data_IF_577783258356
#
_entry.id   IF_577783258356
#
_cell.length_a   1.000
_cell.length_b   1.000
_cell.length_c   1.000
_cell.angle_alpha   90.00
_cell.angle_beta   90.00
_cell.angle_gamma   90.00
#
_symmetry.space_group_name_H-M   'P 1'
#
loop_
_entity.id
_entity.type
_entity.pdbx_description
1 polymer ?
#
# COMPACT_ATOMS: atom_id res chain seq x y z
N UNK A 1 1.92 -12.61 -32.99
CA UNK A 1 2.01 -11.74 -32.21
C UNK A 1 3.36 -12.25 -31.15
N UNK A 2 4.15 -12.57 -31.11
CA UNK A 2 5.12 -13.54 -30.28
C UNK A 2 5.10 -13.00 -29.04
N UNK A 3 4.64 -13.52 -27.91
CA UNK A 3 4.81 -13.07 -26.33
C UNK A 3 6.31 -12.99 -26.04
N UNK A 4 7.42 -12.12 -25.94
CA UNK A 4 8.53 -12.48 -25.36
C UNK A 4 8.41 -13.55 -24.02
N UNK A 5 9.52 -14.60 -24.24
CA UNK A 5 10.21 -15.43 -23.49
C UNK A 5 10.19 -15.05 -21.99
N UNK A 6 9.76 -15.18 -20.90
CA UNK A 6 10.09 -15.13 -19.74
C UNK A 6 11.22 -14.31 -19.25
N UNK A 7 12.45 -14.44 -19.69
CA UNK A 7 13.72 -14.07 -19.43
C UNK A 7 13.90 -12.64 -19.79
N UNK A 8 13.37 -12.08 -20.96
CA UNK A 8 13.26 -11.21 -22.13
C UNK A 8 12.47 -10.03 -21.60
N UNK A 9 11.73 -10.48 -20.13
CA UNK A 9 10.96 -9.11 -19.95
C UNK A 9 11.50 -8.87 -18.42
N UNK A 10 12.85 -9.35 -17.88
CA UNK A 10 13.44 -8.82 -16.52
C UNK A 10 14.51 -8.26 -16.55
N UNK A 11 14.97 -8.28 -18.29
CA UNK A 11 16.33 -7.59 -18.70
C UNK A 11 15.94 -5.85 -18.24
N UNK A 12 15.11 -5.38 -18.99
CA UNK A 12 15.11 -3.82 -19.04
C UNK A 12 14.27 -3.55 -17.07
N UNK A 13 13.78 -4.37 -16.19
CA UNK A 13 13.32 -4.46 -14.53
C UNK A 13 15.19 -4.18 -14.21
N UNK A 14 15.88 -4.99 -14.66
CA UNK A 14 16.85 -4.96 -13.73
C UNK A 14 17.75 -3.73 -14.17
N UNK A 15 17.79 -3.20 -15.64
CA UNK A 15 18.50 -2.30 -16.14
C UNK A 15 17.88 -1.03 -15.54
N UNK A 16 16.60 -0.60 -15.52
CA UNK A 16 15.88 0.43 -14.97
C UNK A 16 16.09 0.45 -13.23
N UNK A 17 16.11 -1.13 -12.91
CA UNK A 17 16.38 -0.42 -11.42
C UNK A 17 18.13 0.10 -10.77
N UNK A 18 18.67 -0.34 -11.71
CA UNK A 18 20.30 0.12 -11.08
C UNK A 18 20.32 1.26 -11.65
N UNK A 19 19.90 1.90 -13.04
CA UNK A 19 19.80 3.52 -13.11
C UNK A 19 18.93 4.30 -11.73
N UNK A 20 17.63 3.96 -11.35
CA UNK A 20 17.38 4.32 -10.21
C UNK A 20 17.85 4.36 -9.22
N UNK A 21 18.56 3.19 -9.03
CA UNK A 21 19.68 3.15 -7.60
C UNK A 21 20.82 4.25 -7.72
N UNK A 22 21.07 3.99 -9.07
CA UNK A 22 22.61 5.09 -9.32
C UNK A 22 22.25 6.37 -9.09
N UNK A 23 20.77 6.71 -10.00
CA UNK A 23 20.23 8.25 -9.23
C UNK A 23 19.87 8.73 -7.86
N UNK A 24 19.06 7.79 -7.38
CA UNK A 24 19.14 7.70 -6.09
C UNK A 24 20.30 7.81 -5.38
N UNK A 25 21.26 7.32 -5.34
CA UNK A 25 22.88 7.50 -4.75
C UNK A 25 23.27 8.96 -4.81
N UNK A 26 23.32 8.89 -6.00
CA UNK A 26 23.38 10.42 -6.26
C UNK A 26 22.63 11.45 -5.69
N UNK A 27 21.31 11.57 -5.95
CA UNK A 27 20.70 12.70 -5.26
C UNK A 27 21.48 12.70 -3.90
N UNK A 28 21.02 11.26 -2.95
CA UNK A 28 21.24 11.29 -1.34
C UNK A 28 22.84 11.46 -1.38
N UNK A 29 23.59 11.49 -1.92
CA UNK A 29 24.93 12.18 -1.83
C UNK A 29 24.98 13.37 -1.82
N UNK A 30 24.18 14.12 -2.63
CA UNK A 30 24.09 15.93 -3.02
C UNK A 30 23.74 16.13 -1.66
N UNK A 31 22.49 15.90 -1.70
CA UNK A 31 21.52 16.49 -0.17
C UNK A 31 21.68 15.75 1.08
N UNK A 32 22.24 14.95 1.35
CA UNK A 32 22.46 14.47 2.69
C UNK A 32 23.37 13.95 3.52
N UNK A 33 24.74 13.89 2.78
CA UNK A 33 26.11 13.12 3.30
C UNK A 33 25.92 13.36 4.46
N UNK A 34 25.89 14.51 5.18
CA UNK A 34 25.93 14.25 6.88
C UNK A 34 24.98 13.70 7.54
N UNK A 35 23.35 13.84 7.27
CA UNK A 35 22.89 13.80 7.65
C UNK A 35 23.19 12.00 8.10
N UNK A 36 23.81 11.52 7.59
CA UNK A 36 23.17 9.81 7.67
C UNK A 36 24.86 9.45 9.50
N UNK A 37 25.49 10.50 9.54
CA UNK A 37 26.21 10.38 10.79
C UNK A 37 25.41 10.59 11.82
N UNK A 38 23.97 11.56 11.36
CA UNK A 38 23.74 12.12 12.63
C UNK A 38 22.08 11.49 13.13
N UNK A 39 22.00 10.32 12.16
CA UNK A 39 21.01 9.63 12.35
C UNK A 39 21.35 8.29 13.12
N UNK A 40 22.64 8.11 12.70
CA UNK A 40 23.77 6.77 13.54
C UNK A 40 23.44 6.83 15.23
N UNK A 41 23.81 7.83 15.33
CA UNK A 41 24.19 8.75 16.74
C UNK A 41 22.85 8.60 17.37
N UNK A 42 21.53 8.88 16.51
CA UNK A 42 20.66 8.66 17.53
C UNK A 42 19.73 7.64 17.72
N UNK A 43 19.97 6.34 16.59
CA UNK A 43 19.40 5.22 16.70
C UNK A 43 20.66 4.04 17.27
N UNK A 44 21.10 3.98 18.66
CA UNK A 44 22.27 2.62 18.66
C UNK A 44 21.30 1.19 19.02
N UNK A 45 22.13 0.53 18.35
CA UNK A 45 21.68 -0.80 18.45
C UNK A 45 22.47 -1.71 19.59
N UNK A 46 21.52 -1.79 20.38
CA UNK A 46 22.38 -2.33 21.98
C UNK A 46 21.97 -4.25 21.84
N UNK A 47 23.33 -4.52 21.39
CA UNK A 47 23.61 -6.33 21.79
C UNK A 47 23.49 -6.73 22.97
N UNK A 48 22.18 -7.17 23.55
CA UNK A 48 21.37 -7.29 25.01
C UNK A 48 20.93 -8.33 24.47
N UNK A 49 21.06 -9.57 25.16
CA UNK A 49 20.01 -11.04 24.68
C UNK A 49 18.52 -10.22 25.81
N UNK A 50 18.23 -9.38 26.65
CA UNK A 50 17.35 -8.82 27.36
C UNK A 50 16.40 -7.66 26.34
N UNK A 51 17.77 -7.04 25.91
CA UNK A 51 16.79 -6.19 25.61
C UNK A 51 16.25 -6.68 23.77
N UNK A 52 16.68 -7.74 23.21
CA UNK A 52 16.33 -8.37 22.35
C UNK A 52 15.08 -8.71 22.13
N UNK A 53 15.06 -9.89 23.32
CA UNK A 53 13.75 -10.19 23.79
C UNK A 53 12.72 -8.98 24.05
N UNK A 54 13.30 -8.20 24.59
CA UNK A 54 12.08 -7.54 25.22
C UNK A 54 11.50 -6.47 24.38
N UNK A 55 12.15 -6.36 23.41
CA UNK A 55 12.29 -5.72 21.58
C UNK A 55 11.27 -6.54 20.91
N UNK A 56 11.54 -7.86 20.85
CA UNK A 56 10.83 -8.55 20.29
C UNK A 56 9.73 -9.00 20.58
N UNK A 57 9.02 -8.54 21.46
CA UNK A 57 7.88 -8.95 22.37
C UNK A 57 6.76 -7.57 22.23
N UNK A 58 7.48 -5.96 21.91
CA UNK A 58 6.91 -5.35 21.54
C UNK A 58 6.66 -5.58 20.03
N UNK A 59 5.39 -4.80 19.29
CA UNK A 59 4.45 -4.85 17.95
C UNK A 59 5.26 -4.10 17.46
N UNK A 60 6.30 -4.39 16.69
CA UNK A 60 7.03 -4.06 15.44
C UNK A 60 8.33 -3.86 15.76
N UNK A 61 8.64 -4.23 17.22
CA UNK A 61 9.85 -4.33 17.72
C UNK A 61 11.37 -5.39 16.46
N UNK A 62 10.81 -6.32 15.54
CA UNK A 62 11.56 -7.09 14.57
C UNK A 62 11.86 -6.33 13.78
N UNK A 63 11.47 -5.48 13.21
CA UNK A 63 11.54 -4.40 12.28
C UNK A 63 12.13 -2.96 12.72
N UNK A 64 12.41 -2.38 14.19
CA UNK A 64 12.56 -2.01 14.91
C UNK A 64 14.46 -2.36 14.89
N UNK A 65 14.42 -3.46 15.84
CA UNK A 65 15.81 -3.99 15.43
C UNK A 65 16.71 -4.34 13.95
N UNK A 66 16.28 -4.88 13.55
CA UNK A 66 16.20 -4.59 11.83
C UNK A 66 16.82 -3.13 11.44
N UNK A 67 16.30 -1.66 11.50
CA UNK A 67 16.51 -1.05 12.03
C UNK A 67 17.49 -0.21 12.16
N UNK A 68 17.60 -0.26 13.80
CA UNK A 68 18.84 0.14 14.33
C UNK A 68 20.37 -0.91 14.22
N UNK A 69 20.04 -2.43 13.76
CA UNK A 69 21.10 -2.81 13.14
C UNK A 69 21.52 -1.98 12.04
N UNK A 70 21.08 -2.30 10.84
CA UNK A 70 21.44 -1.43 9.72
C UNK A 70 22.06 0.23 9.98
N UNK A 71 21.35 0.86 10.41
CA UNK A 71 21.47 2.54 10.70
C UNK A 71 23.04 2.56 11.72
N UNK A 72 23.84 1.28 12.25
CA UNK A 72 24.89 0.98 12.46
C UNK A 72 26.23 1.16 11.76
N UNK A 73 25.42 0.84 10.23
CA UNK A 73 26.22 1.35 9.10
C UNK A 73 26.17 2.32 8.96
N UNK A 74 25.87 3.19 8.89
CA UNK A 74 25.85 4.53 8.71
C UNK A 74 26.78 5.26 9.34
N UNK A 75 27.76 4.99 10.05
CA UNK A 75 28.85 5.64 10.98
C UNK A 75 29.95 6.23 9.50
N UNK A 76 29.61 5.41 8.39
CA UNK A 76 30.19 5.97 6.93
C UNK A 76 29.35 6.73 6.13
N UNK A 77 29.36 7.46 5.68
CA UNK A 77 28.15 8.28 5.14
C UNK A 77 27.97 7.70 3.98
N UNK A 78 28.72 7.18 3.06
CA UNK A 78 28.99 6.21 1.52
C UNK A 78 27.77 5.26 1.98
N UNK A 79 27.78 4.10 2.89
CA UNK A 79 27.44 2.88 2.90
C UNK A 79 25.85 3.45 3.52
N UNK A 80 25.53 4.72 4.48
CA UNK A 80 23.76 5.25 4.31
C UNK A 80 23.77 5.63 3.21
N UNK A 81 24.10 6.08 2.27
CA UNK A 81 23.19 6.59 0.79
C UNK A 81 23.48 5.29 0.38
N UNK A 82 24.44 4.38 0.02
CA UNK A 82 23.91 2.92 -0.56
C UNK A 82 22.96 1.84 -0.11
N UNK A 83 22.88 1.96 1.29
CA UNK A 83 21.74 1.14 2.07
C UNK A 83 20.62 1.58 1.84
N UNK A 84 20.34 3.42 1.52
CA UNK A 84 19.28 3.88 1.72
C UNK A 84 18.47 4.12 0.37
N UNK A 85 19.52 3.77 -0.74
CA UNK A 85 18.80 4.00 -2.20
C UNK A 85 18.43 2.57 -2.62
N UNK A 86 19.12 1.55 -1.98
CA UNK A 86 18.96 -0.22 -1.94
C UNK A 86 17.15 -0.45 -1.46
N UNK A 87 17.37 0.52 -0.41
CA UNK A 87 15.65 -0.08 0.16
C UNK A 87 15.00 0.68 -0.66
N UNK A 88 14.88 1.91 -1.33
CA UNK A 88 14.14 2.77 -1.83
C UNK A 88 13.94 2.33 -3.14
N UNK A 89 14.87 1.61 -3.61
CA UNK A 89 15.21 0.92 -5.05
C UNK A 89 14.37 -0.10 -4.98
N UNK A 90 14.29 -1.11 -3.62
CA UNK A 90 13.78 -2.37 -3.74
C UNK A 90 12.22 -2.15 -3.43
N UNK A 91 11.83 -1.19 -2.94
CA UNK A 91 10.50 -0.85 -2.50
C UNK A 91 10.45 -0.21 -3.83
N UNK A 92 10.37 0.46 -4.76
CA UNK A 92 10.22 1.03 -6.72
C UNK A 92 9.78 -0.14 -7.26
N UNK A 93 11.06 -1.38 -6.98
CA UNK A 93 10.67 -2.88 -7.77
C UNK A 93 9.59 -3.70 -7.65
N UNK A 94 9.38 -3.68 -5.99
CA UNK A 94 8.39 -4.31 -5.50
C UNK A 94 6.87 -3.44 -5.84
N UNK A 95 6.63 -2.12 -5.71
CA UNK A 95 5.91 -1.56 -6.53
C UNK A 95 5.05 -1.54 -7.17
N UNK A 96 6.68 -1.95 -8.23
CA UNK A 96 6.32 -2.02 -9.95
C UNK A 96 6.06 -3.40 -10.12
N UNK A 97 6.41 -4.35 -9.30
CA UNK A 97 5.42 -5.83 -9.89
C UNK A 97 4.76 -6.05 -9.54
N UNK A 98 4.00 -5.29 -8.25
CA UNK A 98 3.18 -5.27 -7.84
C UNK A 98 2.02 -4.99 -9.04
N UNK A 99 2.06 -3.54 -9.07
CA UNK A 99 1.43 -3.28 -10.11
C UNK A 99 1.00 -3.56 -11.51
N UNK A 100 2.40 -3.94 -12.07
CA UNK A 100 2.35 -4.77 -13.19
C UNK A 100 1.34 -5.74 -13.40
N UNK A 101 1.34 -6.55 -11.88
CA UNK A 101 0.81 -7.53 -12.55
C UNK A 101 -1.01 -7.42 -12.19
N UNK A 102 -1.33 -6.42 -11.85
CA UNK A 102 -2.34 -5.74 -11.86
C UNK A 102 -3.18 -4.86 -12.88
N UNK A 103 -2.80 -3.95 -13.46
CA UNK A 103 -2.84 -3.02 -14.68
C UNK A 103 -2.50 -3.57 -15.96
N UNK A 104 -1.40 -4.77 -16.10
CA UNK A 104 -0.70 -5.04 -17.07
C UNK A 104 0.04 -4.15 -18.33
N UNK A 105 0.58 -2.99 -17.62
CA UNK A 105 0.12 -1.98 -18.67
C UNK A 105 2.12 -1.65 -18.69
N UNK A 106 2.62 -1.17 -19.75
CA UNK A 106 4.16 -0.72 -19.35
C UNK A 106 4.72 0.71 -18.61
N UNK A 107 3.50 1.70 -17.97
CA UNK A 107 3.69 2.39 -17.25
C UNK A 107 3.85 2.12 -15.45
N UNK A 108 4.15 1.19 -15.16
CA UNK A 108 3.91 0.68 -14.09
C UNK A 108 5.16 1.51 -13.15
N UNK A 109 6.29 1.35 -13.71
CA UNK A 109 7.69 2.63 -13.03
C UNK A 109 7.56 3.77 -12.85
N UNK A 110 6.57 4.60 -13.57
CA UNK A 110 6.48 5.96 -13.22
C UNK A 110 5.73 6.06 -12.32
N UNK A 111 4.82 5.11 -11.67
CA UNK A 111 4.06 4.99 -11.00
C UNK A 111 4.63 4.53 -9.58
N UNK A 112 5.26 3.54 -9.86
CA UNK A 112 6.06 3.02 -8.62
C UNK A 112 6.92 4.07 -7.92
N UNK A 113 7.29 5.22 -8.69
CA UNK A 113 8.05 6.06 -8.26
C UNK A 113 7.41 7.39 -6.95
N UNK A 114 5.99 7.19 -6.69
CA UNK A 114 5.60 7.92 -5.98
C UNK A 114 5.33 7.69 -4.37
N UNK A 115 5.17 6.36 -3.75
CA UNK A 115 5.68 6.14 -2.73
C UNK A 115 6.90 6.21 -2.64
N UNK A 116 8.25 6.28 -3.49
CA UNK A 116 9.63 6.20 -3.11
C UNK A 116 9.44 7.68 -3.42
N UNK A 117 9.14 8.70 -3.96
CA UNK A 117 9.80 9.80 -3.86
C UNK A 117 9.22 10.97 -2.29
N UNK A 118 7.62 10.22 -1.83
CA UNK A 118 7.55 10.50 -0.51
C UNK A 118 7.98 9.77 0.64
N UNK A 119 8.57 8.75 0.36
CA UNK A 119 9.54 8.31 1.49
C UNK A 119 10.83 8.93 1.42
N UNK A 120 11.50 9.93 0.01
CA UNK A 120 12.80 10.27 0.10
C UNK A 120 12.85 11.31 0.80
N UNK A 121 11.73 11.88 0.17
CA UNK A 121 11.03 13.30 1.03
C UNK A 121 10.58 13.14 2.54
N UNK A 122 10.52 11.84 3.26
CA UNK A 122 10.50 11.82 4.64
C UNK A 122 11.78 11.56 5.19
N UNK A 123 12.60 10.59 4.81
CA UNK A 123 13.86 10.80 5.06
C UNK A 123 14.53 12.40 5.27
N UNK A 124 14.11 13.54 5.13
CA UNK A 124 14.78 14.30 4.90
C UNK A 124 14.12 14.92 6.19
N UNK A 125 13.06 14.45 6.78
CA UNK A 125 12.62 14.92 8.00
C UNK A 125 13.40 14.17 9.65
N UNK A 126 14.13 14.56 9.66
CA UNK A 126 14.75 14.21 11.26
C UNK A 126 13.89 13.12 12.15
N UNK A 127 12.68 13.56 12.59
CA UNK A 127 12.04 12.96 13.25
C UNK A 127 10.97 11.63 12.65
N UNK A 128 11.91 11.23 11.56
CA UNK A 128 11.54 9.89 10.35
C UNK A 128 12.58 8.88 10.87
N UNK A 129 11.96 7.55 11.35
CA UNK A 129 13.14 6.46 11.55
C UNK A 129 12.97 5.65 10.36
N UNK A 130 14.35 4.61 10.33
CA UNK A 130 14.02 3.73 9.38
C UNK A 130 13.48 2.52 9.57
N UNK A 131 12.82 2.37 10.77
CA UNK A 131 11.79 1.26 11.50
C UNK A 131 10.92 1.48 10.11
N UNK A 132 10.38 3.03 9.74
CA UNK A 132 8.67 3.11 8.85
C UNK A 132 9.06 2.24 7.05
N UNK A 133 10.22 2.52 7.17
CA UNK A 133 10.63 2.63 5.66
C UNK A 133 11.02 1.23 5.31
N UNK A 134 11.47 0.14 6.26
CA UNK A 134 11.65 -1.28 6.51
C UNK A 134 10.60 -1.84 6.42
N UNK A 135 9.44 -1.24 7.55
CA UNK A 135 8.12 -1.52 7.42
C UNK A 135 7.40 -1.88 6.32
N UNK A 136 7.71 -0.82 5.92
CA UNK A 136 6.99 -0.63 4.20
C UNK A 136 7.29 -1.77 3.37
N UNK A 137 8.52 -1.74 3.16
CA UNK A 137 9.27 -2.85 2.48
C UNK A 137 8.72 -4.52 3.07
N UNK A 138 9.06 -4.41 4.59
CA UNK A 138 8.43 -5.80 4.68
C UNK A 138 6.88 -6.11 4.18
N UNK A 139 5.85 -5.02 4.42
CA UNK A 139 4.64 -4.95 3.60
C UNK A 139 4.65 -5.03 2.47
N UNK A 140 5.36 -4.21 1.41
CA UNK A 140 4.75 -5.03 -0.05
C UNK A 140 5.70 -6.46 -0.01
N UNK A 141 6.63 -7.14 0.55
CA UNK A 141 7.30 -8.11 0.35
C UNK A 141 5.56 -9.36 0.89
N UNK A 142 5.14 -9.16 1.88
CA UNK A 142 3.82 -9.98 2.18
C UNK A 142 2.78 -9.36 1.27
N UNK A 143 2.68 -8.27 0.80
CA UNK A 143 1.47 -8.22 -0.21
C UNK A 143 1.74 -8.59 -1.73
N UNK A 144 2.91 -8.76 -1.66
CA UNK A 144 3.44 -9.45 -3.45
C UNK A 144 3.31 -11.52 -3.12
N UNK A 145 4.05 -11.92 -1.74
CA UNK A 145 3.44 -13.33 -1.97
C UNK A 145 1.99 -13.40 -1.88
N UNK A 146 0.61 -12.56 -1.46
CA UNK A 146 -0.50 -12.90 -1.67
C UNK A 146 -0.97 -13.29 -2.81
N UNK A 147 -0.48 -13.10 -4.17
CA UNK A 147 -0.22 -13.30 -5.58
C UNK A 147 -0.04 -14.87 -5.77
N UNK A 148 0.63 -15.35 -5.14
CA UNK A 148 0.55 -17.01 -4.64
C UNK A 148 -0.68 -17.58 -5.10
N UNK A 149 -1.78 -17.37 -4.17
CA UNK A 149 -2.41 -18.31 -3.63
C UNK A 149 -3.76 -17.71 -4.62
N UNK A 150 -4.30 -18.47 -5.15
CA UNK A 150 -5.36 -18.59 -6.21
C UNK A 150 -6.77 -18.23 -5.98
N UNK A 151 -7.26 -19.74 -4.90
CA UNK A 151 -8.09 -20.22 -4.17
C UNK A 151 -9.02 -19.05 -3.06
N UNK A 152 -9.69 -18.85 -2.77
CA UNK A 152 -10.51 -17.88 -2.01
C UNK A 152 -10.26 -18.51 -0.39
N UNK A 153 -9.99 -19.69 0.00
CA UNK A 153 -9.98 -19.73 1.15
C UNK A 153 -8.16 -19.72 1.60
N UNK A 154 -7.32 -19.90 0.83
CA UNK A 154 -6.20 -19.71 1.11
C UNK A 154 -5.53 -18.19 0.59
N UNK A 155 -6.40 -17.39 0.06
CA UNK A 155 -6.32 -16.07 -0.03
C UNK A 155 -7.06 -15.14 1.53
N UNK A 156 -7.66 -15.76 1.55
CA UNK A 156 -8.40 -15.49 3.19
C UNK A 156 -7.36 -16.46 4.52
N UNK A 157 -7.61 -16.91 4.46
CA UNK A 157 -6.60 -17.64 5.16
C UNK A 157 -5.03 -16.93 5.81
N UNK A 158 -4.73 -17.02 4.45
CA UNK A 158 -3.20 -16.02 3.72
C UNK A 158 -3.13 -14.84 4.77
N UNK A 159 -4.47 -14.31 3.95
CA UNK A 159 -4.39 -12.70 4.73
C UNK A 159 -4.64 -12.43 6.17
N UNK A 160 -5.60 -13.38 6.65
CA UNK A 160 -5.53 -13.62 8.64
C UNK A 160 -4.32 -13.59 9.09
N UNK A 161 -3.06 -14.48 8.70
CA UNK A 161 -2.12 -14.84 8.90
C UNK A 161 -1.26 -13.94 9.03
N UNK A 162 -0.80 -13.67 7.28
CA UNK A 162 -0.01 -12.28 7.00
C UNK A 162 -0.57 -10.77 8.03
N UNK A 163 -1.55 -10.30 8.10
CA UNK A 163 -2.03 -9.15 8.98
C UNK A 163 -1.24 -9.47 10.50
N UNK A 164 -1.67 -10.62 11.49
CA UNK A 164 -0.88 -11.17 12.44
C UNK A 164 0.01 -10.96 12.32
N UNK A 165 0.71 -11.36 11.60
CA UNK A 165 2.33 -11.78 11.36
C UNK A 165 3.27 -10.08 11.10
N UNK A 166 2.25 -9.76 10.27
CA UNK A 166 2.53 -7.98 10.09
C UNK A 166 2.79 -6.99 11.17
N UNK A 167 2.04 -7.24 12.09
CA UNK A 167 1.54 -6.32 13.20
C UNK A 167 2.75 -7.07 14.46
N UNK A 168 2.85 -8.54 14.67
CA UNK A 168 3.60 -8.23 15.48
C UNK A 168 5.24 -8.17 14.75
N UNK A 169 5.27 -8.67 13.56
CA UNK A 169 6.92 -8.02 13.23
C UNK A 169 7.15 -6.59 12.77
N UNK A 170 5.88 -5.70 12.36
CA UNK A 170 6.21 -4.24 11.77
C UNK A 170 5.67 -3.37 12.03
N UNK A 171 4.29 -3.53 13.59
CA UNK A 171 3.40 -2.33 14.01
C UNK A 171 2.69 -2.27 13.36
N UNK A 172 2.40 -0.73 12.97
CA UNK A 172 1.41 0.13 12.34
C UNK A 172 1.14 -0.06 11.07
N UNK A 173 2.05 -0.38 10.24
CA UNK A 173 1.65 -0.88 8.95
C UNK A 173 0.87 -1.70 8.51
N UNK A 174 0.78 -2.86 9.79
CA UNK A 174 -0.41 -3.82 9.47
C UNK A 174 -1.51 -3.19 8.84
N UNK A 175 -2.07 -2.09 9.78
CA UNK A 175 -3.22 -1.34 9.74
C UNK A 175 -3.02 -0.79 8.24
N UNK A 176 -2.31 -0.01 7.46
CA UNK A 176 -2.08 -0.24 6.09
C UNK A 176 -2.44 -1.51 5.18
N UNK A 177 -1.71 -2.14 5.49
CA UNK A 177 -1.39 -3.39 4.40
C UNK A 177 -2.84 -4.26 4.66
N UNK A 178 -3.98 -4.03 5.82
CA UNK A 178 -5.10 -4.52 5.60
C UNK A 178 -6.39 -3.85 4.98
N UNK A 179 -6.23 -2.45 4.98
CA UNK A 179 -6.56 -1.06 4.66
C UNK A 179 -6.44 -1.64 3.03
N UNK A 180 -5.50 -2.23 2.59
CA UNK A 180 -4.97 -2.30 0.83
C UNK A 180 -5.65 -3.67 0.28
N UNK A 181 -5.53 -4.87 1.26
CA UNK A 181 -6.02 -5.75 0.75
C UNK A 181 -7.27 -5.66 0.81
N UNK A 182 -8.26 -5.00 1.62
CA UNK A 182 -9.96 -4.78 1.83
C UNK A 182 -10.07 -3.88 0.43
N UNK A 183 -9.46 -2.94 0.00
CA UNK A 183 -9.70 -1.95 -0.94
C UNK A 183 -9.69 -2.76 -2.50
N UNK A 184 -8.42 -3.95 -2.22
CA UNK A 184 -7.68 -4.38 -3.36
C UNK A 184 -9.13 -5.40 -4.01
N UNK A 185 -10.00 -6.20 -2.74
CA UNK A 185 -10.96 -7.33 -2.77
C UNK A 185 -12.44 -6.52 -3.16
N UNK A 186 -12.80 -5.44 -2.48
CA UNK A 186 -13.57 -4.54 -2.83
C UNK A 186 -13.65 -4.26 -4.22
N UNK A 187 -12.39 -3.97 -4.94
CA UNK A 187 -12.55 -3.87 -6.41
C UNK A 187 -12.19 -5.00 -7.48
N UNK A 188 -11.96 -6.72 -6.61
CA UNK A 188 -12.01 -7.83 -7.64
C UNK A 188 -13.24 -8.60 -6.95
N UNK A 189 -13.64 -8.27 -6.26
CA UNK A 189 -14.69 -9.16 -5.69
C UNK A 189 -15.79 -8.90 -5.01
N UNK A 190 -16.69 -7.74 -5.19
CA UNK A 190 -17.70 -6.94 -4.25
C UNK A 190 -18.50 -7.96 -3.35
N UNK A 191 -18.87 -8.87 -3.80
CA UNK A 191 -19.82 -10.10 -2.66
C UNK A 191 -19.11 -10.69 -1.71
N UNK A 192 -17.77 -10.76 -1.82
CA UNK A 192 -16.89 -11.51 -1.28
C UNK A 192 -16.22 -10.30 -0.15
N UNK A 193 -15.91 -8.98 -0.71
CA UNK A 193 -15.06 -8.44 0.22
C UNK A 193 -15.44 -7.97 1.58
N UNK A 194 -17.01 -8.11 1.62
CA UNK A 194 -17.36 -7.85 3.27
C UNK A 194 -16.40 -8.74 4.45
N UNK A 195 -15.97 -10.08 4.12
CA UNK A 195 -15.13 -10.86 4.58
C UNK A 195 -13.83 -10.61 4.97
N UNK A 196 -13.55 -9.70 4.01
CA UNK A 196 -11.96 -8.83 4.22
C UNK A 196 -12.26 -7.69 5.52
N UNK A 197 -13.52 -7.00 5.87
CA UNK A 197 -13.48 -5.98 6.95
C UNK A 197 -13.05 -6.41 8.27
N UNK A 198 -13.38 -7.89 8.26
CA UNK A 198 -12.57 -8.79 9.36
C UNK A 198 -10.98 -8.76 9.81
N UNK A 199 -10.43 -7.80 8.63
CA UNK A 199 -8.78 -7.59 8.74
C UNK A 199 -8.15 -6.20 9.70
N UNK A 200 -8.85 -5.07 9.44
CA UNK A 200 -8.44 -4.02 9.59
C UNK A 200 -9.27 -3.86 11.18
N UNK A 201 -10.39 -4.92 11.53
CA UNK A 201 -11.31 -5.35 12.63
C UNK A 201 -10.23 -5.74 13.50
N UNK A 202 -9.62 -7.18 12.78
CA UNK A 202 -8.34 -7.61 13.41
C UNK A 202 -7.32 -6.84 14.02
N UNK A 203 -6.95 -5.90 12.97
CA UNK A 203 -5.62 -5.32 13.85
C UNK A 203 -6.26 -4.54 15.10
N UNK A 204 -7.20 -3.63 14.76
CA UNK A 204 -7.60 -3.18 15.45
C UNK A 204 -7.92 -3.27 17.21
N UNK A 205 -8.92 -4.75 17.45
CA UNK A 205 -8.67 -5.53 18.72
C UNK A 205 -7.19 -5.82 18.86
N UNK A 206 -6.29 -6.22 18.34
CA UNK A 206 -4.96 -6.02 18.43
C UNK A 206 -4.84 -4.93 19.16
N UNK A 207 -4.35 -3.87 18.90
CA UNK A 207 -4.15 -2.90 19.06
C UNK A 207 -4.84 -2.42 20.39
N UNK A 208 -6.13 -2.34 20.40
CA UNK A 208 -6.55 -2.22 21.89
C UNK A 208 -6.05 -3.47 22.71
N UNK A 209 -5.82 -4.44 22.67
CA UNK A 209 -5.41 -5.18 24.12
C UNK A 209 -3.59 -4.94 24.13
N UNK A 210 -2.72 -4.53 23.34
CA UNK A 210 -1.74 -3.97 23.32
C UNK A 210 -2.00 -2.55 24.19
N UNK A 211 -2.77 -1.64 24.06
CA UNK A 211 -3.18 -0.98 24.85
C UNK A 211 -3.40 -1.04 26.41
N UNK A 212 -4.49 -1.88 26.48
CA UNK A 212 -4.94 -2.31 27.75
C UNK A 212 -3.46 -3.42 28.57
N UNK A 213 -2.29 -4.04 27.85
CA UNK A 213 -1.43 -4.61 28.76
C UNK A 213 -0.07 -3.70 29.00
N UNK A 214 -0.56 -2.51 28.26
CA UNK A 214 0.57 -0.86 28.73
C UNK A 214 1.54 -1.57 27.69
N UNK A 215 1.87 -1.71 27.02
CA UNK A 215 3.04 -2.11 25.72
C UNK A 215 2.98 -0.89 25.17
N UNK A 216 2.09 0.21 24.55
CA UNK A 216 2.13 1.11 23.87
C UNK A 216 0.68 2.04 24.72
N UNK A 217 1.36 3.53 24.52
CA UNK A 217 1.04 5.13 25.00
C UNK A 217 -0.77 5.60 24.72
N UNK A 218 -0.83 5.21 23.64
CA UNK A 218 -1.77 5.80 22.78
C UNK A 218 -2.09 4.53 21.39
N UNK A 219 -2.99 4.69 20.83
CA UNK A 219 -3.67 4.25 19.94
C UNK A 219 -3.35 4.03 18.43
N UNK A 220 -3.23 5.95 18.31
CA UNK A 220 -2.76 6.67 17.34
C UNK A 220 -1.17 5.76 16.72
N UNK A 221 0.03 6.53 17.98
CA UNK A 221 1.16 5.13 17.41
C UNK A 221 0.93 3.87 17.22
N UNK A 222 -0.35 3.01 17.44
CA UNK A 222 0.22 1.40 17.27
C UNK A 222 -0.87 1.34 15.55
N UNK A 223 -1.35 2.51 15.21
CA UNK A 223 -2.88 2.30 14.29
C UNK A 223 -1.80 3.27 13.09
N UNK A 224 -1.30 4.47 13.43
CA UNK A 224 -0.85 5.72 12.21
C UNK A 224 0.09 5.61 12.05
N UNK A 225 0.87 6.17 10.94
CA UNK A 225 2.83 6.39 10.75
C UNK A 225 3.27 6.88 11.51
N UNK A 226 2.35 7.62 12.95
CA UNK A 226 3.14 8.68 13.86
C UNK A 226 4.16 7.49 14.50
N UNK A 227 3.83 6.02 14.88
CA UNK A 227 4.12 5.09 15.06
C UNK A 227 5.65 4.86 14.70
N UNK A 228 6.33 5.68 13.75
CA UNK A 228 7.74 5.48 13.32
C UNK A 228 8.41 6.99 13.37
N UNK A 229 7.62 8.04 14.11
CA UNK A 229 8.37 9.36 14.24
C UNK A 229 9.13 9.28 15.92
N UNK A 230 10.04 9.91 16.46
CA UNK A 230 10.42 10.07 17.28
C UNK A 230 9.95 11.06 18.10
N UNK A 231 9.60 12.35 17.74
CA UNK A 231 8.90 13.44 18.31
C UNK A 231 7.55 13.91 18.44
N UNK A 232 6.82 13.82 19.36
CA UNK A 232 5.55 14.50 19.51
C UNK A 232 4.94 15.88 18.83
N UNK A 233 5.73 16.08 18.13
CA UNK A 233 4.96 17.64 17.23
C UNK A 233 4.60 17.32 16.19
N UNK A 234 3.02 17.83 16.45
CA UNK A 234 1.99 18.04 15.72
C UNK A 234 2.66 17.75 13.91
N UNK A 235 2.09 16.47 13.73
CA UNK A 235 2.51 15.97 12.03
C UNK A 235 1.53 16.71 11.09
N UNK A 236 2.74 17.61 10.50
CA UNK A 236 2.53 17.89 9.29
C UNK A 236 1.54 17.20 7.96
N UNK A 237 0.55 17.80 7.69
CA UNK A 237 -0.22 16.44 6.09
C UNK A 237 0.93 16.16 5.30
N UNK A 238 2.38 16.29 5.25
CA UNK A 238 3.88 15.52 4.77
C UNK A 238 3.41 14.10 5.09
N UNK A 239 2.89 13.96 6.39
CA UNK A 239 3.38 12.75 6.74
C UNK A 239 3.00 11.42 6.29
N UNK A 240 1.34 11.39 5.89
CA UNK A 240 0.34 10.92 5.21
C UNK A 240 0.56 10.53 3.73
N UNK A 241 1.96 11.37 2.73
CA UNK A 241 2.13 11.10 1.70
C UNK A 241 2.09 9.96 1.43
N UNK A 242 2.93 9.13 1.76
CA UNK A 242 3.59 7.80 1.34
C UNK A 242 1.84 6.84 1.29
N UNK A 243 1.02 6.99 2.35
CA UNK A 243 -0.22 5.98 2.73
C UNK A 243 -1.36 6.31 1.85
N UNK A 244 -1.37 7.62 1.79
CA UNK A 244 -2.24 8.14 0.57
C UNK A 244 -2.27 8.10 -0.82
N UNK A 245 -0.79 7.91 -1.47
CA UNK A 245 -0.14 7.85 -2.39
C UNK A 245 -0.84 6.27 -3.06
N UNK A 246 -0.80 5.55 -2.16
CA UNK A 246 -0.96 4.13 -2.62
C UNK A 246 -2.88 4.03 -2.82
N UNK A 247 -3.59 4.92 -2.39
CA UNK A 247 -5.18 5.00 -2.26
C UNK A 247 -5.59 5.85 -3.15
N UNK A 248 -5.00 7.20 -3.67
CA UNK A 248 -5.58 7.91 -4.47
C UNK A 248 -5.43 7.92 -5.51
N UNK A 249 -4.73 7.10 -6.21
CA UNK A 249 -4.43 6.72 -7.80
C UNK A 249 -4.62 5.77 -9.02
N UNK A 250 -4.80 4.68 -7.52
CA UNK A 250 -5.87 3.69 -8.26
C UNK A 250 -7.30 3.94 -8.50
N UNK A 251 -7.97 5.01 -8.10
CA UNK A 251 -9.15 5.61 -8.51
C UNK A 251 -9.18 6.20 -10.27
N UNK A 252 -7.97 7.06 -10.60
CA UNK A 252 -7.87 7.56 -11.58
C UNK A 252 -7.66 6.83 -13.10
N UNK A 253 -6.69 6.03 -13.11
CA UNK A 253 -6.11 4.96 -14.09
C UNK A 253 -7.29 3.67 -14.30
N UNK A 254 -8.18 3.54 -14.02
CA UNK A 254 -9.23 2.22 -14.14
C UNK A 254 -10.78 2.85 -14.52
N UNK A 255 -11.24 4.21 -14.03
CA UNK A 255 -11.87 5.29 -14.69
C UNK A 255 -11.93 5.30 -16.38
N UNK A 256 -10.76 5.33 -16.93
CA UNK A 256 -10.04 5.96 -18.08
C UNK A 256 -10.26 4.27 -18.94
N UNK A 257 -10.09 3.34 -18.07
CA UNK A 257 -9.86 2.20 -19.02
C UNK A 257 -11.53 1.24 -19.12
N UNK A 258 -12.69 1.89 -18.01
CA UNK A 258 -13.65 1.40 -17.60
C UNK A 258 -14.48 2.13 -18.85
N UNK A 259 -14.07 3.32 -19.12
CA UNK A 259 -15.04 3.96 -20.03
C UNK A 259 -14.47 3.82 -21.71
N UNK A 260 -13.25 3.58 -21.64
CA UNK A 260 -12.79 2.85 -23.42
C UNK A 260 -13.31 2.04 -23.37
N UNK A 261 -13.60 0.66 -22.22
CA UNK A 261 -13.92 -0.96 -22.64
C UNK A 261 -15.63 -0.54 -22.83
N UNK A 262 -16.10 0.48 -21.89
CA UNK A 262 -17.38 1.00 -22.75
C UNK A 262 -17.70 1.51 -24.23
N UNK A 263 -16.89 2.43 -24.63
CA UNK A 263 -17.08 3.33 -25.87
C UNK A 263 -16.55 2.03 -26.46
N UNK A 264 -15.93 1.05 -26.62
CA UNK A 264 -15.40 0.10 -27.00
C UNK A 264 -16.47 -1.46 -27.33
N UNK A 265 -17.43 -1.10 -26.34
CA UNK A 265 -18.27 -2.12 -26.70
C UNK A 265 -19.65 -2.02 -27.03
N UNK A 266 -19.70 -0.20 -27.02
CA UNK A 266 -21.05 0.76 -27.89
C UNK A 266 -20.48 0.79 -29.27
N UNK A 267 -19.41 1.02 -29.64
CA UNK A 267 -18.85 1.04 -30.83
C UNK A 267 -18.76 0.08 -31.85
N UNK A 268 -19.50 -1.37 -31.25
CA UNK A 268 -19.55 -2.73 -31.60
C UNK A 268 -21.13 -3.35 -31.74
N UNK A 269 -21.74 -2.59 -31.84
CA UNK A 269 -23.03 -2.74 -31.81
C UNK A 269 -24.07 -2.16 -32.42
N UNK A 270 -23.89 -1.68 -34.12
CA UNK A 270 -24.78 -0.24 -34.47
C UNK A 270 -25.75 -0.79 -34.54
N UNK A 271 -26.64 -1.73 -34.03
CA UNK A 271 -27.70 -2.09 -33.91
C UNK A 271 -28.97 -2.06 -32.85
N UNK A 272 -28.66 -1.13 -32.47
CA UNK A 272 -29.35 -0.08 -30.93
C UNK A 272 -29.80 1.43 -31.16
N UNK A 273 -31.07 1.05 -32.59
CA UNK A 273 -32.01 2.28 -32.52
C UNK A 273 -32.38 2.63 -31.09
N UNK A 274 -32.94 3.82 -30.93
CA UNK A 274 -32.99 4.12 -29.96
C UNK A 274 -35.11 4.49 -30.21
N UNK A 275 -35.58 4.09 -29.69
CA UNK A 275 -37.41 3.86 -30.15
C UNK A 275 -37.79 3.32 -28.57
N UNK A 276 -38.77 4.13 -28.23
CA UNK A 276 -39.27 5.03 -28.86
C UNK A 276 -39.96 6.10 -27.35
N UNK A 277 -39.99 7.26 -27.62
CA UNK A 277 -40.72 8.50 -26.60
C UNK A 277 -42.29 8.53 -27.35
N UNK A 278 -43.26 8.74 -26.79
CA UNK A 278 -43.96 8.96 -27.22
C UNK A 278 -45.42 7.75 -27.59
N UNK A 279 -46.92 8.15 -27.05
CA UNK A 279 -48.18 8.14 -27.72
C UNK A 279 -48.78 6.47 -28.38
N UNK A 280 -49.74 6.27 -27.84
CA UNK A 280 -50.96 6.11 -27.90
C UNK A 280 -51.77 4.94 -27.25
N UNK A 281 -52.70 5.28 -26.67
CA UNK A 281 -54.40 5.28 -26.18
C UNK A 281 -54.52 3.65 -25.64
N UNK A 282 -54.90 3.44 -24.82
CA UNK A 282 -56.17 2.25 -24.07
C UNK A 282 -56.46 2.88 -23.14
N UNK A 283 -58.11 3.58 -23.29
CA UNK A 283 -59.47 3.06 -23.91
C UNK A 283 -59.99 2.22 -22.34
N UNK A 284 -60.06 2.89 -21.12
CA UNK A 284 -61.14 2.13 -20.47
C UNK A 284 -62.23 3.36 -20.56
N UNK A 285 -63.54 3.20 -21.36
CA UNK A 285 -64.61 3.93 -20.79
C UNK A 285 -65.17 3.77 -19.96
N UNK A 286 -65.29 4.83 -19.12
CA UNK A 286 -66.63 5.19 -17.81
C UNK A 286 -67.78 5.35 -18.98
N UNK A 287 -69.00 4.63 -18.80
CA UNK A 287 -70.47 5.27 -19.46
C UNK A 287 -70.82 6.24 -17.81
N UNK A 288 -71.98 7.19 -18.31
CA UNK A 288 -72.20 8.33 -17.17
C UNK A 288 -73.49 7.64 -16.43
N UNK A 289 -73.56 8.30 -15.35
CA UNK A 289 -74.52 8.05 -14.40
C UNK A 289 -76.42 8.69 -14.83
N UNK A 290 -77.23 8.71 -14.36
CA UNK A 290 -78.99 9.20 -14.92
C UNK A 290 -79.69 8.33 -15.57
N UNK A 291 -80.57 7.68 -15.56
CA UNK A 291 -81.86 8.13 -14.26
C UNK A 291 -82.88 6.91 -14.66
N UNK A 292 -83.70 6.81 -13.58
CA UNK A 292 -84.92 6.57 -13.32
C UNK A 292 -85.61 5.15 -13.99
N UNK A 293 -86.88 5.06 -12.89
CA UNK A 293 -87.82 3.99 -13.39
C UNK A 293 -87.63 2.18 -13.58
N UNK A 294 -88.15 1.42 -12.53
CA UNK A 294 -89.17 1.32 -11.61
C UNK A 294 -89.03 0.16 -10.42
#
# INVERSE_FOLDING_TARGET
MNRPAPHSRRIPYIVAGTALFALLAFLLSQTGYYSFCYLEQWDTFIYNSAYLSGSLALPGGCVQLLSSFLTQFFCRPLTGILITALLLTWIALLTADILHRWTKSKLTLPLALFPVAALFFLHYNVNYQYTGTIAFLWMLLFLRLRFFFHKFTGRFAYSLASTFLLFATAGPVAFLYSCLILIIELFCHKKRALWFISLPLMVYLTAETCLRMGLSGELEHVLLPDGYFTLRLQAGSIIYLPWGADTGRFHHKRSMQIIQIQKKMDARNPYRCPTRMCSRFHFCRHPPIHRQEQ
#
